data_IF_727458743327
#
_entry.id   IF_727458743327
#
_cell.length_a   1.000
_cell.length_b   1.000
_cell.length_c   1.000
_cell.angle_alpha   90.00
_cell.angle_beta   90.00
_cell.angle_gamma   90.00
#
_symmetry.space_group_name_H-M   'P 1'
#
loop_
_entity.id
_entity.type
_entity.pdbx_description
1 polymer ?
#
# COMPACT_ATOMS: atom_id res chain seq x y z
N UNK A 1 -0.48 -1.37 -3.55
CA UNK A 1 -0.46 -0.70 -2.35
C UNK A 1 1.18 0.19 -2.58
N UNK A 2 1.03 1.53 -2.61
CA UNK A 2 2.19 2.51 -2.32
C UNK A 2 2.75 2.95 -0.70
N UNK A 3 3.68 3.50 -0.96
CA UNK A 3 4.08 4.25 0.29
C UNK A 3 5.01 5.15 -0.14
N UNK A 4 4.96 6.56 -0.10
CA UNK A 4 5.48 7.33 -0.47
C UNK A 4 6.91 7.65 -0.25
N UNK A 5 7.25 7.73 0.66
CA UNK A 5 8.77 8.11 1.99
C UNK A 5 9.69 6.75 1.58
N UNK A 6 9.37 5.42 0.93
CA UNK A 6 9.91 4.50 0.86
C UNK A 6 10.86 4.60 -0.46
N UNK A 7 12.39 3.86 -0.21
CA UNK A 7 12.98 4.34 -1.71
C UNK A 7 12.49 3.27 -2.64
N UNK A 8 11.68 2.68 -2.38
CA UNK A 8 10.48 1.98 -3.42
C UNK A 8 9.48 1.93 -3.12
N UNK A 9 8.73 3.15 -3.77
CA UNK A 9 7.56 3.52 -3.25
C UNK A 9 6.53 2.31 -3.47
N UNK A 10 6.75 1.29 -4.17
CA UNK A 10 5.90 0.00 -4.79
C UNK A 10 5.96 -1.09 -2.91
N UNK A 11 4.85 -0.49 -2.10
CA UNK A 11 5.24 -1.57 -0.79
C UNK A 11 4.91 -3.07 -1.47
N UNK A 12 3.86 -3.20 -2.07
CA UNK A 12 2.90 -4.31 -2.10
C UNK A 12 1.90 -4.17 -3.92
N UNK A 13 1.72 -5.59 -4.74
CA UNK A 13 1.33 -5.27 -5.87
C UNK A 13 0.66 -6.82 -5.91
N UNK A 14 -0.81 -6.96 -6.05
CA UNK A 14 -1.69 -7.98 -6.11
C UNK A 14 -2.07 -8.32 -7.04
N UNK A 15 -2.07 -9.18 -8.05
CA UNK A 15 -3.42 -9.90 -9.56
C UNK A 15 -4.20 -10.23 -8.22
N UNK A 16 -5.45 -9.79 -8.32
CA UNK A 16 -6.85 -10.27 -8.17
C UNK A 16 -7.53 -10.86 -8.68
N UNK A 17 -8.06 -12.39 -8.78
CA UNK A 17 -9.39 -12.65 -9.19
C UNK A 17 -10.54 -12.45 -9.10
N UNK A 18 -11.39 -13.00 -9.47
CA UNK A 18 -13.12 -12.73 -8.83
C UNK A 18 -13.04 -13.77 -7.96
N UNK A 19 -12.36 -14.92 -7.81
CA UNK A 19 -12.20 -16.07 -6.16
C UNK A 19 -11.65 -15.40 -5.32
N UNK A 20 -11.35 -14.31 -5.02
CA UNK A 20 -10.33 -13.34 -3.94
C UNK A 20 -11.64 -13.13 -2.77
N UNK A 21 -11.93 -13.21 -1.65
CA UNK A 21 -12.76 -12.95 -0.39
C UNK A 21 -12.17 -11.74 0.03
N UNK A 22 -13.11 -10.45 0.08
CA UNK A 22 -11.78 -9.25 1.02
C UNK A 22 -13.30 -9.27 2.53
N UNK A 23 -12.02 -8.99 3.53
CA UNK A 23 -10.98 -8.11 3.44
C UNK A 23 -9.58 -8.93 3.45
N UNK A 24 -9.23 -8.46 2.79
CA UNK A 24 -7.52 -8.63 2.45
C UNK A 24 -6.62 -7.85 3.96
N UNK A 25 -5.90 -8.19 4.66
CA UNK A 25 -5.15 -8.24 5.61
C UNK A 25 -3.75 -8.76 5.30
N UNK A 26 -2.89 -7.47 5.16
CA UNK A 26 -0.90 -8.35 4.95
C UNK A 26 -0.82 -6.97 5.67
N UNK A 27 0.94 -7.15 5.73
CA UNK A 27 2.07 -6.34 6.37
C UNK A 27 2.89 -5.75 5.45
N UNK A 28 3.25 -4.62 5.77
CA UNK A 28 4.02 -3.77 4.66
C UNK A 28 4.99 -3.59 5.11
N UNK A 29 6.68 -3.11 4.86
CA UNK A 29 7.74 -2.00 5.91
C UNK A 29 7.45 -0.68 5.69
N UNK A 30 7.44 -0.55 6.04
CA UNK A 30 7.86 1.56 5.75
C UNK A 30 8.87 2.18 6.80
N UNK A 31 9.67 2.40 6.07
CA UNK A 31 10.71 3.62 6.98
C UNK A 31 10.03 4.84 7.89
N UNK A 32 10.79 5.09 8.46
CA UNK A 32 10.53 6.02 9.69
C UNK A 32 10.04 7.09 9.16
N UNK A 33 9.65 8.13 9.82
CA UNK A 33 8.64 9.51 9.81
C UNK A 33 7.05 9.26 9.59
N UNK A 34 6.93 10.73 8.83
CA UNK A 34 5.65 10.52 8.39
C UNK A 34 5.44 10.28 7.02
N UNK A 35 4.22 9.69 6.54
CA UNK A 35 4.09 8.64 5.31
C UNK A 35 2.23 8.97 4.79
N UNK A 36 2.12 8.61 3.86
CA UNK A 36 1.20 8.07 3.25
C UNK A 36 1.12 6.93 3.01
N UNK A 37 0.09 5.83 3.25
CA UNK A 37 0.08 4.33 2.75
C UNK A 37 -1.16 4.98 1.27
N UNK A 38 -0.91 4.36 -0.13
CA UNK A 38 -1.94 4.74 -0.92
C UNK A 38 -2.57 3.56 -1.34
N UNK A 39 -3.97 3.13 -1.82
CA UNK A 39 -4.27 2.19 -2.24
C UNK A 39 -4.98 2.45 -3.55
N UNK A 40 -4.46 1.49 -4.75
CA UNK A 40 -4.80 1.69 -6.09
C UNK A 40 -5.03 0.63 -6.69
N UNK A 41 -6.40 0.55 -7.16
CA UNK A 41 -7.47 -0.68 -7.78
C UNK A 41 -7.61 -0.22 -9.28
N UNK A 42 -7.61 -1.36 -9.85
CA UNK A 42 -7.68 -1.52 -11.45
C UNK A 42 -8.67 -2.03 -11.67
N UNK A 43 -9.99 -1.64 -12.08
CA UNK A 43 -11.03 -1.97 -12.15
C UNK A 43 -11.99 -1.38 -13.78
N UNK A 44 -12.75 -2.77 -14.49
CA UNK A 44 -13.29 -2.09 -15.80
C UNK A 44 -12.29 -0.75 -16.51
N UNK A 45 -11.45 -1.17 -16.31
CA UNK A 45 -9.98 -0.35 -17.00
C UNK A 45 -9.76 1.28 -16.23
N UNK A 46 -10.65 1.16 -15.12
CA UNK A 46 -10.86 3.00 -13.80
C UNK A 46 -9.68 2.40 -13.18
N UNK A 47 -9.10 3.49 -12.33
CA UNK A 47 -8.38 3.21 -11.42
C UNK A 47 -8.95 3.94 -10.12
N UNK A 48 -9.18 3.44 -8.88
CA UNK A 48 -9.71 3.85 -7.85
C UNK A 48 -8.63 3.80 -6.84
N UNK A 49 -8.58 4.87 -5.82
CA UNK A 49 -7.37 5.01 -4.95
C UNK A 49 -8.13 5.21 -3.82
N UNK A 50 -7.75 5.39 -2.73
CA UNK A 50 -7.66 5.79 -1.38
C UNK A 50 -6.49 5.50 -0.57
N UNK A 51 -6.41 6.71 0.56
CA UNK A 51 -4.96 6.69 0.87
C UNK A 51 -5.51 6.87 2.33
N UNK A 52 -4.27 6.80 3.58
CA UNK A 52 -4.44 7.11 5.09
C UNK A 52 -3.03 7.63 5.03
N UNK A 53 -2.91 8.64 6.09
CA UNK A 53 -2.12 9.20 6.98
C UNK A 53 -1.59 8.65 7.63
N UNK A 54 0.01 7.98 8.19
CA UNK A 54 0.39 7.25 9.31
C UNK A 54 1.95 7.97 9.71
N UNK A 55 2.47 7.38 10.81
CA UNK A 55 3.61 7.69 10.98
C UNK A 55 4.54 7.15 11.68
N UNK A 56 5.47 6.89 11.75
CA UNK A 56 6.58 5.46 12.20
C UNK A 56 7.68 6.37 12.78
N UNK A 57 7.68 5.62 14.12
CA UNK A 57 8.75 6.34 15.33
C UNK A 57 10.28 4.89 15.20
N UNK A 58 9.57 4.15 14.80
CA UNK A 58 10.89 2.95 14.35
C UNK A 58 10.87 2.32 13.10
N UNK A 59 11.33 2.51 12.56
CA UNK A 59 11.61 2.70 10.64
C UNK A 59 11.58 1.03 10.39
N UNK A 60 11.17 0.21 9.22
CA UNK A 60 11.41 -1.03 8.95
C UNK A 60 12.91 -0.74 8.00
N UNK A 61 13.94 -1.82 8.56
CA UNK A 61 14.99 -1.72 7.52
C UNK A 61 15.05 -1.91 6.14
N UNK A 62 15.46 -1.29 5.37
CA UNK A 62 15.25 -1.11 3.25
C UNK A 62 16.20 -2.85 3.16
#
# INVERSE_FOLDING_TARGET
VLVDNNPNPLAMSFDLTSSVMMPLKSRIKIVEGESKVIAVIRAEGKLYKTSRDVRVYAGGNP
#
